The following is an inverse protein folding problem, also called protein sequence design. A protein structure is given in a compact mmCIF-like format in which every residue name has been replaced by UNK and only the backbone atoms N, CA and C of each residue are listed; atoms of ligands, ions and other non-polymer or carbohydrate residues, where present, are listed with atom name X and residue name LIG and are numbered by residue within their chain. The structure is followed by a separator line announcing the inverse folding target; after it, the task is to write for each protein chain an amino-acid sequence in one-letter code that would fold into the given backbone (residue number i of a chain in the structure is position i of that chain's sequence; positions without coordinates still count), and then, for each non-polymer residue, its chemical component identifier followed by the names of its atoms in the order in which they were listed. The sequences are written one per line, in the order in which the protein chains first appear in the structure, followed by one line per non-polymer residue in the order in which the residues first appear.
data_IF_642305463038
#
_entry.id   IF_642305463038
#
_cell.length_a   1.000
_cell.length_b   1.000
_cell.length_c   1.000
_cell.angle_alpha   90.00
_cell.angle_beta   90.00
_cell.angle_gamma   90.00
#
_symmetry.space_group_name_H-M   'P 1'
#
loop_
_entity.id
_entity.type
_entity.pdbx_description
1 polymer ?
#
# COMPACT_ATOMS: atom_id res chain seq x y z
N UNK A 1 -19.88 5.91 -5.20
CA UNK A 1 -20.35 4.91 -6.18
C UNK A 1 -19.02 4.57 -6.54
N UNK A 2 -17.18 5.79 -6.48
CA UNK A 2 -16.01 4.85 -6.98
C UNK A 2 -15.56 3.92 -5.61
N UNK A 3 -16.10 4.03 -4.52
CA UNK A 3 -15.52 3.14 -3.36
C UNK A 3 -15.70 1.50 -3.38
N UNK A 4 -16.81 1.53 -3.93
CA UNK A 4 -17.58 -0.41 -4.36
C UNK A 4 -16.90 -0.80 -5.50
N UNK A 5 -16.91 -0.15 -6.61
CA UNK A 5 -16.06 -0.34 -7.84
C UNK A 5 -14.61 -0.55 -7.39
N UNK A 6 -13.92 0.11 -6.66
CA UNK A 6 -12.06 0.33 -6.32
C UNK A 6 -11.95 -1.02 -5.01
N UNK A 7 -13.75 -2.01 -4.18
CA UNK A 7 -13.08 -2.56 -3.59
C UNK A 7 -13.08 -3.63 -4.62
N UNK A 8 -14.03 -3.94 -5.85
CA UNK A 8 -14.23 -5.23 -6.93
C UNK A 8 -13.02 -5.52 -7.41
N UNK A 9 -12.22 -4.28 -7.81
CA UNK A 9 -11.06 -4.41 -8.74
C UNK A 9 -10.28 -5.13 -8.12
N UNK A 10 -9.85 -4.29 -6.54
CA UNK A 10 -9.09 -5.09 -5.84
C UNK A 10 -9.44 -6.28 -5.61
N UNK A 11 -9.87 -7.22 -4.96
CA UNK A 11 -10.54 -8.38 -5.08
C UNK A 11 -9.97 -9.29 -6.08
N UNK A 12 -9.74 -8.58 -7.11
CA UNK A 12 -9.61 -9.42 -8.33
C UNK A 12 -8.09 -9.53 -8.74
N UNK A 13 -7.30 -8.92 -7.90
CA UNK A 13 -5.76 -8.30 -7.71
C UNK A 13 -5.14 -9.63 -7.47
N UNK A 14 -4.25 -9.89 -8.22
CA UNK A 14 -3.06 -11.04 -7.38
C UNK A 14 -2.10 -9.66 -6.75
N UNK A 15 -2.55 -9.98 -5.14
CA UNK A 15 -2.17 -9.52 -4.29
C UNK A 15 -0.78 -10.02 -3.77
N UNK A 16 0.19 -9.25 -3.59
CA UNK A 16 1.72 -9.75 -2.60
C UNK A 16 1.06 -9.98 -0.78
N UNK A 17 1.53 -10.76 -0.30
CA UNK A 17 1.70 -10.56 1.33
C UNK A 17 2.90 -9.62 1.70
N UNK A 18 2.36 -8.65 2.80
CA UNK A 18 3.43 -8.04 3.75
C UNK A 18 3.39 -9.22 4.79
N UNK A 19 4.48 -9.53 5.66
CA UNK A 19 4.55 -10.71 7.04
C UNK A 19 5.66 -9.52 7.66
N UNK A 20 5.59 -9.62 8.78
CA UNK A 20 5.88 -8.69 9.86
C UNK A 20 7.28 -9.34 9.95
N UNK A 21 7.97 -9.66 11.36
CA UNK A 21 9.24 -10.14 11.58
C UNK A 21 9.21 -11.82 12.40
N UNK A 22 7.73 -11.43 12.63
CA UNK A 22 7.14 -12.99 13.36
C UNK A 22 6.65 -13.93 11.66
N UNK A 23 6.75 -13.53 10.79
CA UNK A 23 6.11 -13.91 9.48
C UNK A 23 4.14 -14.09 9.47
N UNK A 24 3.62 -12.71 10.69
CA UNK A 24 2.14 -12.67 10.75
C UNK A 24 1.83 -11.95 9.57
N UNK A 25 0.76 -11.73 8.97
CA UNK A 25 0.18 -11.17 7.92
C UNK A 25 0.05 -9.76 8.63
N UNK A 26 0.72 -8.65 7.96
CA UNK A 26 0.05 -7.34 7.91
C UNK A 26 -0.09 -6.24 7.38
N UNK A 27 0.11 -6.96 5.43
CA UNK A 27 -0.60 -6.19 4.78
C UNK A 27 -0.90 -6.91 3.37
N UNK A 28 -1.21 -6.11 2.56
CA UNK A 28 -1.60 -7.10 0.98
C UNK A 28 -1.12 -5.66 0.14
N UNK A 29 -0.76 -5.91 -0.95
CA UNK A 29 -0.53 -4.70 -1.94
C UNK A 29 -0.23 -5.46 -3.01
N UNK A 30 -0.56 -4.42 -4.06
CA UNK A 30 -0.67 -4.98 -5.74
C UNK A 30 -0.38 -3.66 -6.41
N UNK A 31 0.46 -3.98 -7.40
CA UNK A 31 0.43 -2.93 -8.33
C UNK A 31 -1.06 -2.85 -9.27
N UNK A 32 -1.72 -1.81 -9.67
CA UNK A 32 -2.43 -1.52 -10.03
C UNK A 32 -2.35 -1.21 -11.67
N UNK A 33 -2.87 -2.03 -13.02
CA UNK A 33 -3.04 -2.10 -14.19
C UNK A 33 -2.96 -0.88 -14.79
N UNK A 34 -2.20 -0.67 -15.49
CA UNK A 34 -1.63 1.40 -16.32
C UNK A 34 -3.11 2.12 -16.69
N UNK A 35 -4.00 0.84 -16.87
CA UNK A 35 -5.12 1.48 -17.45
C UNK A 35 -6.26 2.15 -16.52
N UNK A 36 -5.50 1.55 -15.24
CA UNK A 36 -6.49 2.33 -14.07
C UNK A 36 -6.06 3.58 -13.75
N UNK A 37 -6.14 4.59 -14.96
CA UNK A 37 -5.90 5.81 -14.82
C UNK A 37 -4.47 6.58 -15.53
N UNK A 38 -4.10 6.82 -16.79
CA UNK A 38 -3.62 7.50 -17.51
C UNK A 38 -1.80 7.74 -17.37
N UNK A 39 -0.83 6.65 -16.88
CA UNK A 39 0.30 6.31 -17.23
C UNK A 39 1.32 6.40 -15.84
N UNK A 40 0.52 7.20 -14.59
CA UNK A 40 1.16 6.78 -13.70
C UNK A 40 1.52 5.89 -12.57
N UNK A 41 2.32 5.06 -12.46
CA UNK A 41 2.52 3.64 -10.94
C UNK A 41 1.40 3.59 -10.28
N UNK A 42 0.23 3.16 -10.04
CA UNK A 42 -0.32 3.07 -8.37
C UNK A 42 0.09 1.29 -7.87
N UNK A 43 0.14 1.96 -6.41
CA UNK A 43 -0.25 0.93 -5.11
C UNK A 43 -1.77 0.77 -4.84
N UNK A 44 -2.29 -0.07 -4.81
CA UNK A 44 -3.13 -1.29 -4.21
C UNK A 44 -2.65 -1.35 -2.80
N UNK A 45 -2.78 -0.62 -1.31
CA UNK A 45 -2.50 -1.21 -0.42
C UNK A 45 -3.26 -1.15 0.11
N UNK A 46 -3.74 -2.82 1.17
CA UNK A 46 -4.62 -2.96 2.61
C UNK A 46 -4.17 -3.35 3.34
N UNK A 47 -4.74 -2.99 4.51
CA UNK A 47 -4.74 -2.99 5.81
C UNK A 47 -5.57 -4.17 6.29
N UNK A 48 -5.24 -5.57 6.61
CA UNK A 48 -5.93 -6.65 6.60
C UNK A 48 -6.48 -6.52 8.24
N UNK A 49 -5.65 -6.02 8.85
CA UNK A 49 -5.93 -6.35 10.49
C UNK A 49 -6.68 -4.91 11.30
N UNK A 50 -6.23 -5.35 12.54
CA UNK A 50 -7.35 -4.28 13.33
C UNK A 50 -6.76 -3.21 14.20
N UNK A 51 -5.06 -2.85 13.46
CA UNK A 51 -4.72 -1.95 14.07
C UNK A 51 -4.05 -1.05 12.88
N UNK A 52 -4.06 0.27 13.30
CA UNK A 52 -3.57 1.44 12.00
C UNK A 52 -1.79 0.90 11.96
N UNK A 53 -1.56 0.96 10.57
CA UNK A 53 -0.41 0.68 10.41
C UNK A 53 -0.13 1.59 9.50
N UNK A 54 1.61 1.94 9.65
CA UNK A 54 2.66 2.84 8.52
C UNK A 54 3.33 1.63 7.77
N UNK A 55 3.49 2.03 6.53
CA UNK A 55 3.79 1.61 5.91
C UNK A 55 5.10 2.37 4.73
N UNK A 56 6.29 1.73 4.80
CA UNK A 56 7.36 2.27 3.95
C UNK A 56 6.94 1.78 2.59
N UNK A 57 6.89 2.91 1.75
CA UNK A 57 7.51 2.23 0.05
C UNK A 57 8.85 2.84 -0.49
N UNK A 58 8.90 1.93 -0.86
CA UNK A 58 9.91 1.89 -1.61
C UNK A 58 9.88 1.79 -3.25
N UNK A 59 10.86 2.83 -4.06
CA UNK A 59 11.08 2.37 -5.12
C UNK A 59 12.65 2.16 -5.75
N UNK A 60 12.71 1.21 -6.29
CA UNK A 60 14.02 0.56 -6.67
C UNK A 60 14.93 0.88 -5.16
N UNK A 61 14.57 -0.19 -5.03
CA UNK A 61 14.77 -0.22 -3.08
C UNK A 61 15.26 0.73 -2.55
N UNK A 62 15.15 2.11 -2.64
CA UNK A 62 15.33 3.64 -2.43
C UNK A 62 13.90 4.02 -1.29
N UNK A 63 14.20 4.55 -0.12
CA UNK A 63 12.39 4.92 0.46
C UNK A 63 11.74 6.01 -0.06
N UNK A 64 10.50 5.98 -0.73
CA UNK A 64 9.96 6.66 -1.00
C UNK A 64 9.17 7.34 -0.10
N UNK A 65 7.35 6.87 -0.09
CA UNK A 65 6.53 7.51 0.73
C UNK A 65 6.48 6.34 2.84
N UNK A 66 5.99 7.02 3.53
CA UNK A 66 5.39 6.90 4.77
C UNK A 66 3.91 6.91 4.50
N UNK A 67 2.92 5.95 3.67
CA UNK A 67 1.43 6.03 3.97
C UNK A 67 1.20 5.56 5.79
N UNK A 68 -0.12 5.92 6.05
CA UNK A 68 -0.86 5.08 6.59
C UNK A 68 -1.78 4.91 6.60
N UNK A 69 -2.20 3.31 6.54
CA UNK A 69 -3.51 2.83 6.21
C UNK A 69 -4.50 2.40 7.84
N UNK A 70 -5.91 2.70 7.44
CA UNK A 70 -6.65 2.83 8.98
C UNK A 70 -6.61 0.96 8.93
N UNK A 71 -7.04 0.79 9.82
CA UNK A 71 -7.56 -0.74 10.42
C UNK A 71 -8.66 -0.72 9.34
N UNK A 72 -8.53 -2.03 8.63
CA UNK A 72 -9.81 -2.82 7.35
C UNK A 72 -10.02 -1.90 6.60
N UNK A 73 -9.19 -1.28 6.19
CA UNK A 73 -8.92 -0.19 4.91
C UNK A 73 -8.22 -0.36 3.89
N UNK A 74 -8.46 0.25 2.83
CA UNK A 74 -7.51 -0.24 1.44
C UNK A 74 -7.33 1.49 0.90
N UNK A 75 -6.49 1.78 0.63
CA UNK A 75 -5.47 2.95 -0.18
C UNK A 75 -5.17 2.37 -1.27
N UNK A 76 -5.38 3.94 -2.44
CA UNK A 76 -4.39 4.16 -3.55
C UNK A 76 -3.85 4.58 -3.70
N UNK A 77 -2.27 4.62 -3.69
CA UNK A 77 -1.04 5.33 -4.01
C UNK A 77 -1.25 5.65 -5.16
N UNK A 78 -1.00 6.79 -5.46
CA UNK A 78 -0.24 7.04 -7.09
C UNK A 78 0.81 7.42 -6.85
N UNK A 79 1.78 6.97 -7.59
CA UNK A 79 3.17 7.18 -7.49
C UNK A 79 3.76 7.80 -9.47
N UNK A 80 4.40 8.75 -9.00
CA UNK A 80 4.82 9.61 -9.81
C UNK A 80 6.51 9.01 -9.92
N UNK A 81 6.33 8.33 -10.86
CA UNK A 81 7.76 7.30 -11.52
C UNK A 81 7.84 7.10 -13.00
N UNK A 82 9.11 7.06 -13.54
CA UNK A 82 9.23 6.41 -15.05
C UNK A 82 8.79 5.13 -14.86
N UNK A 83 8.74 4.95 -16.20
CA UNK A 83 8.29 3.68 -16.85
C UNK A 83 9.59 2.77 -15.95
N UNK A 84 9.25 1.21 -15.80
CA UNK A 84 10.40 0.49 -15.18
C UNK A 84 10.63 0.67 -13.53
N UNK A 85 9.99 1.05 -12.79
CA UNK A 85 10.43 1.24 -11.47
C UNK A 85 9.99 0.10 -10.74
N UNK A 86 10.91 -0.39 -9.45
CA UNK A 86 10.12 -1.59 -9.38
C UNK A 86 9.25 -0.93 -7.69
N UNK A 87 8.84 -1.40 -7.55
CA UNK A 87 7.81 -0.99 -6.22
C UNK A 87 7.31 -1.94 -5.32
N UNK A 88 8.27 -1.66 -4.25
CA UNK A 88 7.59 -2.56 -3.05
C UNK A 88 7.51 -2.23 -1.85
N UNK A 89 6.63 -2.66 -1.21
CA UNK A 89 6.29 -2.35 0.52
C UNK A 89 6.70 -3.20 1.52
N UNK A 90 6.84 -2.33 3.03
CA UNK A 90 7.41 -2.91 4.19
C UNK A 90 6.58 -2.23 5.06
N UNK A 91 6.09 -2.80 6.03
CA UNK A 91 5.69 -2.51 7.08
C UNK A 91 6.67 -1.52 7.74
N UNK A 92 6.71 -0.60 8.09
CA UNK A 92 7.36 0.18 9.53
C UNK A 92 6.80 0.57 10.51
N UNK A 93 7.53 0.01 11.70
CA UNK A 93 7.39 -0.33 12.83
C UNK A 93 7.86 0.40 13.77
N UNK A 94 8.62 2.26 13.67
CA UNK A 94 8.87 3.29 14.76
C UNK A 94 7.43 3.45 14.55
N UNK A 95 7.52 3.74 15.98
CA UNK A 95 6.41 4.47 16.68
C UNK A 95 6.79 5.56 16.41
N UNK A 96 6.17 6.70 15.69
CA UNK A 96 6.05 8.24 16.17
C UNK A 96 4.85 8.18 17.16
N UNK A 97 5.25 8.33 18.43
CA UNK A 97 4.26 9.30 19.01
C UNK A 97 4.09 10.78 18.77
N UNK A 98 2.35 10.15 17.64
CA UNK A 98 2.03 11.49 17.96
C UNK A 98 1.17 11.84 19.37
N UNK A 99 2.26 13.20 19.64
CA UNK A 99 1.29 14.14 20.45
C UNK A 99 0.56 15.11 20.11
N UNK A 100 -0.41 14.10 20.03
CA UNK A 100 -1.83 14.81 20.16
C UNK A 100 -2.10 15.85 20.83
N UNK A 101 -1.69 17.12 20.52
CA UNK A 101 -2.53 18.43 21.09
C UNK A 101 -3.28 18.75 19.86
#
# INVERSE_FOLDING_TARGET
MATLMMKKIAEDLNKTRVLDENGALVAYYALLPADFSGGDSKLYLENPTSQRRMYRIYQNMKPFLFPIVPAHDCTVIYLTSDVGVEITVAEHLEEYIYDSQ
#
